data_IF_206935751890
#
_entry.id   IF_206935751890
#
_cell.length_a   1.000
_cell.length_b   1.000
_cell.length_c   1.000
_cell.angle_alpha   90.00
_cell.angle_beta   90.00
_cell.angle_gamma   90.00
#
_symmetry.space_group_name_H-M   'P 1'
#
loop_
_entity.id
_entity.type
_entity.pdbx_description
1 polymer ?
#
# COMPACT_ATOMS: atom_id res chain seq x y z
N UNK A 1 -24.65 13.62 28.30
CA UNK A 1 -24.28 13.45 29.65
C UNK A 1 -24.60 11.69 29.69
N UNK A 2 -23.10 11.61 30.03
CA UNK A 2 -23.06 9.60 30.10
C UNK A 2 -23.26 8.71 29.18
N UNK A 3 -22.05 8.79 27.80
CA UNK A 3 -21.41 7.35 27.20
C UNK A 3 -20.61 6.84 27.89
N UNK A 4 -19.71 7.22 28.73
CA UNK A 4 -18.26 7.21 28.97
C UNK A 4 -18.44 6.09 30.23
N UNK A 5 -19.58 6.55 31.35
CA UNK A 5 -20.05 5.14 32.25
C UNK A 5 -20.20 3.45 31.85
N UNK A 6 -21.03 3.56 30.74
CA UNK A 6 -21.42 2.31 30.21
C UNK A 6 -20.15 0.97 29.36
N UNK A 7 -19.28 1.72 28.99
CA UNK A 7 -18.00 0.73 28.89
C UNK A 7 -16.95 0.64 29.88
N UNK A 8 -17.00 0.88 30.63
CA UNK A 8 -15.97 0.18 31.81
C UNK A 8 -17.16 -0.95 32.23
N UNK A 9 -17.91 -0.49 32.32
CA UNK A 9 -18.63 -1.92 33.54
C UNK A 9 -19.17 -3.18 32.45
N UNK A 10 -19.11 -3.03 31.12
CA UNK A 10 -18.71 -4.16 29.98
C UNK A 10 -17.48 -4.72 30.33
N UNK A 11 -16.62 -3.78 30.69
CA UNK A 11 -14.89 -4.88 30.34
C UNK A 11 -14.85 -5.40 31.69
N UNK A 12 -15.60 -5.58 33.02
CA UNK A 12 -15.29 -5.84 34.02
C UNK A 12 -16.28 -6.75 34.25
N UNK A 13 -16.92 -7.76 33.42
CA UNK A 13 -18.02 -8.80 33.78
C UNK A 13 -17.23 -10.13 32.90
N UNK A 14 -16.48 -10.14 32.18
CA UNK A 14 -16.10 -10.89 31.25
C UNK A 14 -14.60 -11.73 31.88
N UNK A 15 -14.58 -11.63 33.19
CA UNK A 15 -13.51 -12.20 33.64
C UNK A 15 -13.65 -13.09 34.92
N UNK A 16 -13.79 -14.73 34.51
CA UNK A 16 -13.44 -15.73 35.78
C UNK A 16 -15.03 -16.51 35.16
N UNK A 17 -15.02 -17.14 34.42
CA UNK A 17 -15.40 -18.76 33.95
C UNK A 17 -14.41 -19.42 33.60
N UNK A 18 -13.95 -20.37 34.54
CA UNK A 18 -13.30 -21.94 34.82
C UNK A 18 -13.10 -22.39 33.14
N UNK A 19 -11.88 -22.68 32.74
CA UNK A 19 -11.37 -24.04 32.11
C UNK A 19 -10.87 -24.78 32.96
N UNK A 20 -11.11 -25.72 33.10
CA UNK A 20 -10.16 -26.84 33.82
C UNK A 20 -9.62 -27.51 32.49
N UNK A 21 -8.44 -27.73 32.60
CA UNK A 21 -7.59 -27.96 32.05
C UNK A 21 -7.32 -30.16 32.51
N UNK A 22 -7.69 -30.41 31.77
CA UNK A 22 -7.14 -31.71 31.79
C UNK A 22 -6.00 -32.13 31.70
N UNK A 23 -4.89 -32.62 32.51
CA UNK A 23 -3.67 -33.07 32.37
C UNK A 23 -3.42 -34.37 31.38
N UNK A 24 -2.51 -34.15 30.61
CA UNK A 24 -2.27 -35.75 29.60
C UNK A 24 -0.97 -34.84 29.50
N UNK A 25 -0.03 -35.07 29.94
CA UNK A 25 1.50 -35.16 29.94
C UNK A 25 1.77 -35.69 28.65
N UNK A 26 2.08 -35.32 27.23
CA UNK A 26 3.64 -35.73 26.15
C UNK A 26 3.98 -34.93 26.06
N UNK A 27 5.40 -35.36 26.79
CA UNK A 27 6.36 -34.70 26.49
C UNK A 27 7.42 -34.61 25.01
N UNK A 28 7.74 -33.36 24.83
CA UNK A 28 8.20 -33.37 23.05
C UNK A 28 9.79 -32.79 23.58
N UNK A 29 10.75 -33.57 22.55
CA UNK A 29 11.62 -32.62 23.19
C UNK A 29 12.13 -31.61 21.66
N UNK A 30 11.81 -29.83 22.48
CA UNK A 30 12.50 -28.87 21.99
C UNK A 30 13.03 -28.26 23.37
N UNK A 31 14.00 -27.67 23.03
CA UNK A 31 14.77 -26.67 23.82
C UNK A 31 14.43 -25.29 23.38
N UNK A 32 14.10 -24.26 24.69
CA UNK A 32 13.25 -22.98 24.04
C UNK A 32 14.55 -21.98 23.95
N UNK A 33 14.25 -21.56 23.06
CA UNK A 33 15.66 -20.20 22.65
C UNK A 33 14.94 -19.28 23.47
N UNK A 34 16.07 -19.14 24.27
CA UNK A 34 15.62 -17.44 25.59
C UNK A 34 16.32 -16.53 24.27
N UNK A 35 15.11 -15.38 24.22
CA UNK A 35 15.48 -14.20 24.04
C UNK A 35 15.48 -13.32 25.06
N UNK A 36 16.60 -12.39 25.20
CA UNK A 36 16.83 -11.84 26.72
C UNK A 36 15.76 -10.41 27.12
N UNK A 37 14.49 -10.90 26.85
CA UNK A 37 13.16 -9.89 27.58
C UNK A 37 11.77 -10.89 27.43
N UNK A 38 12.06 -12.07 28.83
CA UNK A 38 10.78 -12.67 29.03
C UNK A 38 10.50 -13.94 28.34
N UNK A 39 10.09 -14.75 28.83
CA UNK A 39 9.93 -16.04 28.12
C UNK A 39 8.71 -15.84 26.96
N UNK A 40 9.28 -15.83 25.83
CA UNK A 40 8.42 -15.56 24.46
C UNK A 40 8.30 -17.37 23.84
N UNK A 41 7.12 -17.55 23.53
CA UNK A 41 7.46 -19.56 22.68
C UNK A 41 6.44 -18.85 21.07
N UNK A 42 7.02 -19.60 20.43
CA UNK A 42 7.10 -19.33 18.97
C UNK A 42 6.24 -20.98 18.79
N UNK A 43 5.10 -21.13 18.17
CA UNK A 43 5.00 -22.77 17.43
C UNK A 43 4.95 -22.08 15.96
N UNK A 44 5.64 -23.33 15.37
CA UNK A 44 5.47 -23.38 14.40
C UNK A 44 5.05 -24.84 13.78
N UNK A 45 3.31 -24.24 13.06
CA UNK A 45 2.35 -25.24 12.85
C UNK A 45 1.36 -25.53 13.82
N UNK A 46 0.02 -24.48 13.39
CA UNK A 46 -1.66 -24.80 13.45
C UNK A 46 -2.05 -24.95 14.90
N UNK A 47 -0.97 -24.69 15.95
CA UNK A 47 -2.38 -24.17 17.36
C UNK A 47 -2.13 -23.40 18.10
N UNK A 48 -2.23 -22.34 18.61
CA UNK A 48 -3.01 -21.48 19.17
C UNK A 48 -1.68 -21.02 20.37
N UNK A 49 -0.95 -19.64 20.21
CA UNK A 49 0.32 -19.23 21.05
C UNK A 49 -0.22 -18.72 21.87
N UNK A 50 0.51 -19.07 23.05
CA UNK A 50 0.39 -18.85 24.29
C UNK A 50 1.36 -18.02 25.30
N UNK A 51 1.06 -16.81 25.33
CA UNK A 51 2.05 -16.11 25.62
C UNK A 51 1.75 -15.98 27.38
N UNK A 52 2.69 -16.30 28.49
CA UNK A 52 2.65 -15.87 29.60
C UNK A 52 3.20 -14.49 29.92
N UNK A 53 4.06 -13.76 29.74
CA UNK A 53 4.72 -12.74 29.64
C UNK A 53 3.37 -11.50 29.44
N UNK A 54 2.40 -11.63 28.70
CA UNK A 54 1.61 -10.86 28.46
C UNK A 54 0.50 -10.25 29.19
N UNK A 55 0.25 -11.28 29.75
CA UNK A 55 -0.62 -11.40 31.54
C UNK A 55 -0.84 -10.32 32.38
N UNK A 56 0.40 -9.81 32.49
CA UNK A 56 1.19 -8.87 33.55
C UNK A 56 0.92 -7.66 32.90
N UNK A 57 1.44 -7.21 31.36
CA UNK A 57 1.46 -6.38 31.09
C UNK A 57 0.51 -5.40 30.18
N UNK A 58 -0.54 -6.97 29.67
CA UNK A 58 -1.57 -6.43 28.89
C UNK A 58 -3.04 -5.93 30.17
N UNK A 59 -2.88 -6.01 31.75
CA UNK A 59 -4.42 -5.42 31.97
C UNK A 59 -3.63 -4.01 32.86
N UNK A 60 -2.13 -3.53 31.90
CA UNK A 60 -2.26 -2.00 32.71
C UNK A 60 -1.93 -1.39 31.38
N UNK A 61 -1.35 -2.14 30.28
CA UNK A 61 -1.03 -0.97 29.11
C UNK A 61 -2.41 -1.09 27.99
N UNK A 62 -3.29 -0.68 28.07
CA UNK A 62 -4.66 0.31 27.55
C UNK A 62 -5.06 -0.19 26.02
N UNK A 63 -6.14 -0.46 25.71
CA UNK A 63 -6.60 -0.47 25.07
C UNK A 63 -6.23 0.32 23.40
N UNK A 64 -5.61 1.19 23.92
CA UNK A 64 -5.28 2.10 22.81
C UNK A 64 -3.90 1.77 22.30
N UNK A 65 -3.41 1.05 22.80
CA UNK A 65 -2.17 0.08 22.21
C UNK A 65 -1.75 -0.67 21.23
N UNK A 66 -3.22 -1.26 21.26
CA UNK A 66 -3.44 -2.49 19.84
C UNK A 66 -4.13 -2.03 19.00
N UNK A 67 -4.47 -0.71 18.39
CA UNK A 67 -4.86 0.01 17.30
C UNK A 67 -3.51 0.27 16.71
N UNK A 68 -2.34 -0.11 17.00
CA UNK A 68 -1.45 0.57 16.18
C UNK A 68 0.13 -0.55 15.80
N UNK A 69 -0.78 -1.79 15.97
CA UNK A 69 0.14 -2.67 15.03
C UNK A 69 -0.11 -1.86 13.41
N UNK A 70 1.06 -1.56 13.20
CA UNK A 70 1.69 -0.89 11.81
C UNK A 70 1.12 -2.04 11.22
N UNK A 71 -0.04 -2.54 11.02
CA UNK A 71 -0.48 -3.22 9.70
C UNK A 71 -0.10 -2.61 7.97
N UNK A 72 0.97 -3.79 7.33
CA UNK A 72 1.63 -3.28 6.39
C UNK A 72 0.66 -2.27 5.68
N UNK A 73 1.53 -1.17 5.45
CA UNK A 73 0.94 -0.26 4.74
C UNK A 73 0.49 -1.05 3.03
N UNK A 74 -0.77 -1.37 2.75
CA UNK A 74 -0.82 -1.57 1.72
C UNK A 74 -2.40 -1.19 1.13
N UNK A 75 -2.05 -1.17 -0.70
CA UNK A 75 -3.16 -0.89 -1.84
C UNK A 75 -3.65 -1.86 -2.02
N UNK A 76 -4.97 -1.51 -2.87
CA UNK A 76 -5.70 -2.71 -3.28
C UNK A 76 -5.48 -2.61 -5.35
N UNK A 77 -4.53 -1.20 -5.12
CA UNK A 77 -4.66 -0.63 -6.74
C UNK A 77 -6.58 -0.33 -7.54
N UNK A 78 -7.05 -0.38 -6.17
CA UNK A 78 -8.81 0.61 -6.89
C UNK A 78 -8.42 1.65 -6.61
N UNK A 79 -8.47 2.70 -7.64
CA UNK A 79 -8.41 4.08 -7.19
C UNK A 79 -9.51 4.35 -6.85
N UNK A 80 -9.73 5.46 -5.60
CA UNK A 80 -11.03 5.70 -5.32
C UNK A 80 -11.41 6.75 -5.41
N UNK A 81 -10.59 7.78 -6.39
CA UNK A 81 -11.10 9.11 -7.22
C UNK A 81 -9.99 10.18 -6.98
N UNK A 82 -9.91 11.28 -7.88
CA UNK A 82 -9.37 12.25 -7.92
C UNK A 82 -9.57 13.24 -6.99
N UNK A 83 -8.27 13.53 -6.96
CA UNK A 83 -7.86 14.98 -5.94
C UNK A 83 -6.98 15.56 -6.85
N UNK A 84 -7.58 17.69 -6.41
CA UNK A 84 -6.64 18.34 -7.03
C UNK A 84 -5.45 18.66 -6.31
N UNK A 85 -4.12 19.39 -7.18
CA UNK A 85 -2.90 19.70 -6.06
C UNK A 85 -3.87 21.08 -6.03
N UNK A 86 -3.73 22.02 -4.69
CA UNK A 86 -3.78 22.98 -4.39
C UNK A 86 -2.89 23.95 -4.31
N UNK A 87 -1.83 23.19 -3.99
CA UNK A 87 -0.47 24.15 -3.64
C UNK A 87 0.63 23.21 -3.25
N UNK A 88 2.05 23.74 -3.73
CA UNK A 88 3.06 22.82 -3.71
C UNK A 88 4.02 24.02 -3.09
N UNK A 89 4.89 23.39 -2.00
CA UNK A 89 5.72 24.36 -1.22
C UNK A 89 7.15 24.05 -1.01
N UNK A 90 8.46 24.28 -1.63
CA UNK A 90 9.72 24.07 -1.39
C UNK A 90 9.81 24.30 0.04
N UNK A 91 10.62 23.16 0.66
CA UNK A 91 11.49 22.92 2.10
C UNK A 91 12.51 22.90 1.64
N UNK A 92 13.38 22.70 3.13
CA UNK A 92 14.31 22.01 3.07
C UNK A 92 14.76 20.40 2.89
N UNK A 93 15.26 20.63 1.44
CA UNK A 93 15.39 18.36 1.06
C UNK A 93 13.56 17.75 1.00
N UNK A 94 13.07 19.00 0.89
CA UNK A 94 11.57 18.39 0.59
C UNK A 94 10.68 19.59 -0.30
N UNK A 95 9.69 18.81 -0.69
CA UNK A 95 8.45 19.41 -1.22
C UNK A 95 6.87 19.08 -0.28
N UNK A 96 6.41 20.20 -0.31
CA UNK A 96 4.88 19.54 0.31
C UNK A 96 3.78 19.86 -0.54
N UNK A 97 3.55 18.75 -0.84
CA UNK A 97 2.10 19.07 -1.97
C UNK A 97 1.05 18.99 -1.05
N UNK A 98 0.12 19.67 -1.48
CA UNK A 98 -1.18 20.03 -0.46
C UNK A 98 -2.60 19.27 -1.68
N UNK A 99 -2.92 19.10 -1.39
CA UNK A 99 -4.34 18.41 -2.32
C UNK A 99 -5.32 18.94 -1.37
N UNK A 100 -6.19 18.65 -2.28
CA UNK A 100 -7.93 19.33 -2.17
C UNK A 100 -8.76 17.72 -1.35
N UNK A 101 -9.61 17.84 -0.87
CA UNK A 101 -10.85 17.25 0.17
C UNK A 101 -11.96 17.19 -0.24
N UNK A 102 -12.26 17.55 -1.84
CA UNK A 102 -13.73 17.94 -1.90
C UNK A 102 -14.48 17.00 -2.17
N UNK A 103 -13.87 15.02 -2.25
CA UNK A 103 -15.10 14.16 -2.18
C UNK A 103 -15.44 13.42 -0.51
N UNK A 104 -14.26 14.08 0.15
CA UNK A 104 -14.41 13.77 1.64
C UNK A 104 -13.30 12.10 2.11
N UNK A 105 -12.40 11.75 0.97
CA UNK A 105 -11.68 11.03 1.05
C UNK A 105 -10.68 10.62 2.55
N UNK A 106 -10.81 11.71 3.05
CA UNK A 106 -9.66 12.28 4.15
C UNK A 106 -10.79 12.01 5.54
N UNK A 107 -12.03 12.57 5.55
CA UNK A 107 -12.98 12.91 6.80
C UNK A 107 -12.63 11.80 7.93
N UNK A 108 -11.72 10.65 7.63
CA UNK A 108 -11.29 9.66 8.82
C UNK A 108 -10.18 9.34 9.08
N UNK A 109 -9.37 10.04 8.15
CA UNK A 109 -7.81 10.29 7.86
C UNK A 109 -7.45 11.05 9.32
N UNK A 110 -6.12 10.05 9.93
CA UNK A 110 -4.99 10.79 10.85
C UNK A 110 -3.58 11.19 10.28
N UNK A 111 -2.94 11.87 11.02
CA UNK A 111 -1.98 12.37 10.70
C UNK A 111 -0.72 11.53 11.15
N UNK A 112 0.11 11.21 9.80
CA UNK A 112 0.90 9.96 10.35
C UNK A 112 -0.06 8.46 9.11
N UNK A 113 -0.88 8.72 8.64
CA UNK A 113 -1.72 7.62 7.97
C UNK A 113 -0.95 7.58 6.50
N UNK A 114 -0.75 6.72 5.73
CA UNK A 114 0.00 6.52 4.21
C UNK A 114 -1.28 7.01 3.68
N UNK A 115 -1.03 7.46 2.46
CA UNK A 115 -2.20 7.73 1.30
C UNK A 115 -1.64 7.39 -0.01
N UNK A 116 -2.17 6.75 -1.01
CA UNK A 116 -1.51 7.05 -2.25
C UNK A 116 -1.87 8.17 -3.39
N UNK A 117 -1.04 8.74 -3.93
CA UNK A 117 -0.77 9.55 -4.71
C UNK A 117 -0.85 9.21 -6.39
N UNK A 118 -1.57 8.93 -7.33
CA UNK A 118 -0.44 8.44 -8.60
C UNK A 118 -0.08 7.43 -8.07
N UNK A 119 -0.56 6.41 -6.87
CA UNK A 119 0.42 5.35 -6.69
C UNK A 119 1.37 5.39 -5.77
N UNK A 120 2.12 6.43 -5.59
CA UNK A 120 3.08 6.94 -4.32
C UNK A 120 2.32 7.09 -3.01
N UNK A 121 2.88 5.96 -2.27
CA UNK A 121 2.57 6.21 -0.65
C UNK A 121 3.40 7.06 0.11
N UNK A 122 2.63 8.25 0.42
CA UNK A 122 3.02 9.07 1.07
C UNK A 122 2.15 9.22 2.92
N UNK A 123 3.22 10.00 3.37
CA UNK A 123 2.42 9.95 4.47
C UNK A 123 1.69 11.55 5.05
N UNK A 124 0.43 11.60 5.65
CA UNK A 124 -0.11 12.67 6.27
C UNK A 124 0.02 13.47 7.28
N UNK A 125 0.53 14.80 6.84
CA UNK A 125 1.75 15.38 7.87
C UNK A 125 0.47 16.84 7.97
N UNK A 126 -0.27 17.27 7.36
CA UNK A 126 -0.90 18.10 8.07
C UNK A 126 -2.50 17.78 7.54
N UNK A 127 -3.80 17.95 8.06
CA UNK A 127 -4.96 17.25 7.72
C UNK A 127 -5.62 19.94 8.34
N UNK A 128 -5.84 19.62 7.13
CA UNK A 128 -6.53 21.06 7.16
C UNK A 128 -8.08 21.00 6.93
N UNK A 129 -9.26 20.93 8.09
CA UNK A 129 -10.57 20.63 8.22
C UNK A 129 -11.05 22.18 7.30
N UNK A 130 -10.47 23.18 7.95
CA UNK A 130 -11.33 24.46 6.95
C UNK A 130 -11.06 24.59 5.85
N UNK A 131 -9.92 24.49 5.15
CA UNK A 131 -9.11 24.29 3.42
C UNK A 131 -9.97 23.11 2.94
N UNK A 132 -10.49 22.08 3.70
CA UNK A 132 -10.50 20.43 2.96
C UNK A 132 -9.03 20.32 2.29
N UNK A 133 -8.21 20.72 3.18
CA UNK A 133 -6.63 20.04 2.70
C UNK A 133 -6.16 19.35 3.00
N UNK A 134 -4.90 18.26 2.33
CA UNK A 134 -4.30 17.81 3.02
C UNK A 134 -2.79 17.65 2.34
N UNK A 135 -2.10 17.39 3.48
CA UNK A 135 -0.70 17.96 2.88
C UNK A 135 0.37 16.56 3.27
N UNK A 136 1.64 16.41 2.48
CA UNK A 136 2.24 15.59 2.11
C UNK A 136 3.75 16.15 1.98
N UNK A 137 4.36 15.55 2.57
CA UNK A 137 5.94 16.13 2.89
C UNK A 137 6.49 14.81 1.29
N UNK A 138 7.28 15.40 0.41
CA UNK A 138 8.22 14.49 -0.47
C UNK A 138 9.29 14.60 -0.41
N UNK A 139 10.26 13.87 -0.24
CA UNK A 139 11.85 13.95 -0.04
C UNK A 139 11.84 13.77 -1.41
N UNK A 140 13.48 13.94 -2.02
CA UNK A 140 13.80 14.38 -2.91
C UNK A 140 14.30 13.21 -3.69
N UNK A 141 14.27 12.04 -3.03
CA UNK A 141 14.16 10.64 -3.55
C UNK A 141 13.23 10.01 -4.46
N UNK A 142 12.39 10.68 -3.33
CA UNK A 142 10.68 10.03 -3.54
C UNK A 142 10.46 10.83 -5.49
N UNK A 143 10.74 12.33 -5.31
CA UNK A 143 10.73 12.78 -6.45
C UNK A 143 11.14 12.81 -7.49
N UNK A 144 12.35 12.14 -7.38
CA UNK A 144 13.38 11.56 -8.62
C UNK A 144 13.02 10.88 -9.36
N UNK A 145 12.53 9.25 -8.42
CA UNK A 145 11.94 8.01 -8.88
C UNK A 145 10.27 8.63 -9.53
N UNK A 146 9.76 9.52 -9.31
CA UNK A 146 8.20 9.04 -9.73
C UNK A 146 7.75 10.95 -10.45
N UNK A 147 6.40 10.64 -11.13
CA UNK A 147 5.89 11.82 -11.76
C UNK A 147 5.17 13.08 -10.75
N UNK A 148 5.65 13.05 -9.33
CA UNK A 148 5.23 13.90 -8.88
C UNK A 148 6.00 15.12 -8.58
N UNK A 149 7.28 15.17 -9.33
CA UNK A 149 8.26 15.91 -9.57
C UNK A 149 7.76 17.39 -10.49
N UNK A 150 7.02 16.75 -11.28
CA UNK A 150 6.70 17.11 -12.24
C UNK A 150 5.00 17.62 -12.68
N UNK A 151 4.44 17.61 -11.34
CA UNK A 151 3.23 17.84 -10.85
C UNK A 151 3.18 19.79 -10.26
N UNK A 152 2.18 20.43 -11.13
CA UNK A 152 1.55 21.57 -10.80
C UNK A 152 0.36 21.80 -10.01
N UNK A 153 0.28 22.95 -9.67
CA UNK A 153 -1.40 23.68 -9.08
C UNK A 153 -1.86 23.31 -10.41
N UNK A 154 -3.32 22.50 -9.44
CA UNK A 154 -4.43 22.24 -11.08
C UNK A 154 -4.25 21.32 -11.36
N UNK A 155 -3.41 20.61 -11.25
CA UNK A 155 -3.41 18.90 -11.54
C UNK A 155 -4.36 17.92 -10.76
N UNK A 156 -4.84 16.99 -11.70
CA UNK A 156 -5.68 15.75 -11.04
C UNK A 156 -4.49 14.90 -10.09
N UNK A 157 -4.63 13.96 -9.34
CA UNK A 157 -4.11 12.84 -8.77
C UNK A 157 -4.76 12.19 -8.28
N UNK A 158 -4.67 10.52 -8.86
CA UNK A 158 -4.97 9.10 -8.24
C UNK A 158 -5.33 9.78 -6.85
N UNK A 159 -5.77 9.10 -6.16
CA UNK A 159 -6.13 9.04 -4.65
C UNK A 159 -6.67 7.45 -4.09
N UNK A 160 -5.62 6.62 -3.50
CA UNK A 160 -6.02 5.41 -2.70
C UNK A 160 -5.39 5.51 -1.27
N UNK A 161 -6.36 4.88 -0.49
CA UNK A 161 -5.98 5.16 0.88
C UNK A 161 -5.76 3.83 1.33
N UNK A 162 -4.72 3.71 2.52
CA UNK A 162 -4.52 2.30 2.66
C UNK A 162 -5.30 1.23 3.01
N UNK A 163 -5.57 -0.10 2.82
CA UNK A 163 -6.68 -0.99 2.49
C UNK A 163 -6.97 -1.48 4.06
N UNK A 164 -7.87 -1.16 4.55
CA UNK A 164 -8.44 -1.41 5.65
C UNK A 164 -8.47 -3.25 6.08
N UNK A 165 -8.01 -3.80 6.57
CA UNK A 165 -7.67 -5.04 7.46
C UNK A 165 -9.22 -5.96 7.26
N UNK A 166 -9.31 -7.04 6.29
CA UNK A 166 -10.47 -7.32 5.89
C UNK A 166 -11.93 -6.55 4.89
N UNK A 167 -11.29 -5.57 4.30
CA UNK A 167 -11.49 -4.92 3.27
C UNK A 167 -11.76 -5.84 1.89
N UNK A 168 -12.53 -5.90 0.77
CA UNK A 168 -12.38 -6.37 -0.33
C UNK A 168 -11.38 -6.01 -1.06
N UNK A 169 -10.36 -6.74 -1.74
CA UNK A 169 -9.59 -6.87 -2.39
C UNK A 169 -9.84 -6.67 -3.84
N UNK A 170 -10.42 -5.63 -4.88
CA UNK A 170 -10.61 -5.83 -5.82
C UNK A 170 -9.26 -5.88 -7.17
N UNK A 171 -8.27 -5.89 -6.70
CA UNK A 171 -7.22 -5.25 -7.88
C UNK A 171 -5.83 -7.10 -7.20
N UNK A 172 -4.91 -5.96 -7.03
CA UNK A 172 -3.42 -7.15 -6.48
C UNK A 172 -2.65 -6.10 -5.10
N UNK A 173 -1.85 -6.78 -4.38
CA UNK A 173 -1.60 -5.87 -3.55
C UNK A 173 -0.41 -4.94 -3.98
N UNK A 174 -0.31 -3.63 -3.68
CA UNK A 174 0.30 -2.57 -4.10
C UNK A 174 0.73 -2.17 -2.83
N UNK A 175 2.40 -1.50 -2.56
CA UNK A 175 2.67 -0.81 -1.45
C UNK A 175 3.31 0.20 -1.92
N UNK A 176 2.58 0.70 -2.57
CA UNK A 176 3.35 2.42 -3.24
C UNK A 176 5.18 2.69 -3.18
N UNK A 177 5.22 1.47 -3.52
CA UNK A 177 7.07 1.79 -4.16
C UNK A 177 7.22 1.66 -5.29
N UNK A 178 7.00 2.95 -5.79
CA UNK A 178 7.23 3.43 -7.13
C UNK A 178 8.61 2.53 -7.49
N UNK A 179 8.93 2.29 -8.67
CA UNK A 179 10.29 1.79 -9.34
C UNK A 179 11.14 2.96 -10.10
N UNK A 180 10.18 3.41 -10.57
CA UNK A 180 10.46 4.93 -11.79
C UNK A 180 9.02 4.71 -12.61
N UNK A 181 9.70 5.30 -13.75
CA UNK A 181 8.21 5.52 -14.65
C UNK A 181 8.54 5.16 -15.74
N UNK A 182 7.30 4.77 -16.47
CA UNK A 182 6.98 3.99 -17.86
C UNK A 182 6.44 5.41 -18.94
N UNK A 183 6.95 5.44 -19.94
CA UNK A 183 6.48 6.19 -21.17
C UNK A 183 5.21 6.00 -21.96
N UNK A 184 4.48 6.00 -21.99
CA UNK A 184 3.24 5.69 -23.11
C UNK A 184 3.63 6.06 -24.85
N UNK A 185 3.93 4.97 -24.42
CA UNK A 185 4.43 5.19 -26.30
C UNK A 185 3.51 5.32 -27.64
N UNK A 186 2.13 4.59 -27.01
CA UNK A 186 1.25 4.00 -28.40
C UNK A 186 -0.41 4.58 -27.37
N UNK A 187 -1.61 5.20 -27.94
CA UNK A 187 -2.64 4.53 -27.23
C UNK A 187 -3.39 4.42 -29.06
N UNK A 188 -4.37 3.26 -28.35
CA UNK A 188 -5.35 3.09 -29.73
C UNK A 188 -6.52 2.83 -29.17
N UNK A 189 -7.54 3.91 -29.09
CA UNK A 189 -9.12 3.84 -28.77
C UNK A 189 -9.72 1.89 -29.58
N UNK A 190 -10.31 1.44 -29.10
CA UNK A 190 -10.66 0.10 -29.26
C UNK A 190 -12.16 0.19 -29.05
N UNK A 191 -13.07 1.00 -29.65
CA UNK A 191 -14.56 0.61 -28.92
C UNK A 191 -14.35 1.72 -27.62
N UNK A 192 -15.11 1.22 -26.68
CA UNK A 192 -15.09 2.11 -25.17
C UNK A 192 -13.41 1.91 -24.41
N UNK A 193 -12.81 0.89 -24.60
CA UNK A 193 -11.24 0.72 -24.23
C UNK A 193 -10.31 1.62 -24.94
N UNK A 194 -9.61 1.94 -23.93
CA UNK A 194 -8.50 2.20 -24.46
C UNK A 194 -7.08 1.27 -24.10
N UNK A 195 -6.24 0.85 -25.61
CA UNK A 195 -5.31 0.12 -25.07
C UNK A 195 -4.59 1.23 -25.43
N UNK A 196 -3.18 0.74 -24.77
CA UNK A 196 -1.69 1.48 -24.32
C UNK A 196 -0.59 1.19 -24.96
N UNK A 197 0.51 1.24 -24.90
CA UNK A 197 1.66 0.31 -24.90
C UNK A 197 2.63 2.09 -23.99
N UNK A 198 3.60 0.98 -23.44
CA UNK A 198 4.40 1.45 -22.15
C UNK A 198 5.96 1.45 -22.61
N UNK A 199 6.70 2.12 -22.69
CA UNK A 199 7.93 2.17 -22.73
C UNK A 199 8.54 1.38 -21.06
N UNK A 200 9.25 0.44 -20.98
CA UNK A 200 9.65 0.37 -19.24
C UNK A 200 10.91 0.37 -19.08
N UNK A 201 11.88 0.75 -18.13
CA UNK A 201 13.34 0.49 -18.30
C UNK A 201 13.81 -0.45 -18.55
N UNK A 202 14.50 -0.85 -19.27
CA UNK A 202 14.92 -1.87 -19.74
C UNK A 202 15.56 -3.46 -18.69
N UNK A 203 16.33 -2.76 -17.87
CA UNK A 203 16.34 -3.38 -16.67
C UNK A 203 15.37 -4.33 -15.98
N UNK A 204 14.01 -3.73 -16.05
CA UNK A 204 12.81 -3.99 -15.48
C UNK A 204 11.82 -4.79 -16.24
N UNK A 205 11.98 -4.97 -17.74
CA UNK A 205 11.34 -5.97 -18.27
C UNK A 205 11.12 -6.98 -18.47
N UNK A 206 11.96 -7.65 -17.18
CA UNK A 206 11.68 -8.92 -16.84
C UNK A 206 11.03 -9.51 -15.82
N UNK A 207 10.45 -8.25 -14.96
CA UNK A 207 9.43 -8.89 -13.79
C UNK A 207 8.26 -9.04 -14.67
N UNK A 208 7.84 -8.14 -15.71
CA UNK A 208 6.76 -8.38 -16.65
C UNK A 208 6.29 -9.42 -17.43
N UNK A 209 4.80 -9.91 -17.24
CA UNK A 209 4.54 -10.94 -17.72
C UNK A 209 2.93 -11.59 -18.74
N UNK A 210 3.03 -11.83 -19.30
CA UNK A 210 1.33 -12.15 -20.27
C UNK A 210 0.50 -12.57 -19.01
N UNK A 211 -0.47 -11.81 -18.71
CA UNK A 211 -1.53 -12.32 -17.46
C UNK A 211 -1.03 -11.79 -16.28
N UNK A 212 0.30 -10.66 -16.03
CA UNK A 212 0.53 -10.74 -14.82
C UNK A 212 0.21 -9.38 -14.64
N UNK A 213 0.54 -8.99 -13.46
CA UNK A 213 -0.14 -7.72 -12.75
C UNK A 213 0.85 -6.96 -12.86
N UNK A 214 0.98 -5.26 -12.68
CA UNK A 214 1.86 -3.90 -12.56
C UNK A 214 0.31 -2.77 -11.92
N UNK A 215 1.41 -2.34 -10.98
CA UNK A 215 0.65 -0.89 -10.70
C UNK A 215 1.26 0.20 -11.60
N UNK A 216 0.16 1.06 -12.02
CA UNK A 216 0.39 2.27 -12.84
C UNK A 216 -0.43 2.99 -12.10
N UNK A 217 0.54 4.18 -11.75
CA UNK A 217 -0.09 5.52 -11.56
C UNK A 217 -1.35 5.04 -10.20
N UNK A 218 -0.67 3.80 -9.46
CA UNK A 218 -1.58 3.40 -8.60
C UNK A 218 -2.62 2.28 -8.63
N UNK A 219 -2.83 2.61 -10.37
CA UNK A 219 -3.97 1.59 -10.81
C UNK A 219 -3.45 -0.25 -10.73
N UNK A 220 -3.87 -1.09 -10.32
CA UNK A 220 -3.67 -2.25 -10.39
C UNK A 220 -4.26 -2.87 -12.09
N UNK A 221 -3.62 -3.59 -12.82
CA UNK A 221 -3.93 -3.54 -14.38
C UNK A 221 -3.21 -4.89 -14.34
N UNK A 222 -3.69 -5.25 -15.52
CA UNK A 222 -3.21 -6.64 -16.31
C UNK A 222 -2.16 -6.22 -17.56
N UNK A 223 -1.21 -6.93 -17.32
CA UNK A 223 -0.14 -6.85 -18.72
C UNK A 223 -0.98 -7.61 -19.75
N UNK A 224 -0.88 -7.35 -20.79
CA UNK A 224 -1.71 -7.79 -22.15
C UNK A 224 -0.94 -8.21 -23.18
N UNK A 225 0.22 -7.40 -23.50
CA UNK A 225 1.46 -8.10 -23.78
C UNK A 225 2.77 -7.82 -23.57
N UNK A 226 3.79 -8.65 -23.42
CA UNK A 226 5.24 -7.94 -23.32
C UNK A 226 6.41 -8.26 -24.54
N UNK A 227 6.90 -7.25 -25.46
CA UNK A 227 7.98 -7.27 -25.93
C UNK A 227 9.61 -6.67 -25.56
N UNK A 228 9.76 -8.01 -25.41
CA UNK A 228 11.27 -8.09 -24.03
C UNK A 228 12.32 -7.41 -24.87
N UNK A 229 12.50 -7.42 -26.52
CA UNK A 229 13.48 -6.66 -27.10
C UNK A 229 12.91 -5.38 -27.04
N UNK A 230 11.89 -4.92 -27.01
CA UNK A 230 11.40 -3.67 -27.09
C UNK A 230 11.18 -3.16 -25.78
N UNK A 231 11.59 -3.61 -24.84
CA UNK A 231 11.12 -3.70 -23.50
C UNK A 231 9.86 -2.52 -23.01
N UNK A 232 9.14 -3.06 -24.24
CA UNK A 232 7.17 -2.59 -23.89
C UNK A 232 6.56 -3.70 -23.26
N UNK A 233 5.53 -3.26 -22.88
CA UNK A 233 4.67 -3.85 -22.23
C UNK A 233 3.07 -3.11 -22.42
N UNK A 234 2.18 -3.72 -22.87
CA UNK A 234 0.77 -2.87 -23.14
C UNK A 234 -0.27 -3.87 -22.42
N UNK A 235 -1.30 -2.41 -21.99
CA UNK A 235 -2.52 -2.94 -21.03
C UNK A 235 -3.82 -2.05 -21.55
N UNK A 236 -5.02 -2.61 -21.34
CA UNK A 236 -6.25 -2.43 -21.79
C UNK A 236 -6.96 -1.53 -20.41
N UNK A 237 -7.42 -0.20 -20.75
CA UNK A 237 -8.06 0.18 -19.31
C UNK A 237 -9.61 0.01 -20.16
N UNK A 238 -10.77 0.00 -19.38
CA UNK A 238 -12.40 -0.17 -19.55
C UNK A 238 -12.72 0.93 -19.01
N UNK A 239 -13.91 1.27 -19.19
CA UNK A 239 -14.74 2.98 -19.45
C UNK A 239 -14.52 3.68 -17.65
N UNK A 240 -14.85 2.34 -17.08
CA UNK A 240 -14.54 2.72 -15.21
C UNK A 240 -13.37 3.03 -14.87
N UNK A 241 -12.62 2.20 -15.17
CA UNK A 241 -10.54 2.93 -14.63
C UNK A 241 -10.50 3.85 -15.71
N UNK A 242 -10.80 4.57 -17.07
CA UNK A 242 -10.95 5.94 -17.47
C UNK A 242 -11.80 7.19 -16.69
N UNK A 243 -12.81 7.20 -16.46
CA UNK A 243 -13.97 7.67 -15.58
C UNK A 243 -13.14 8.06 -14.03
N UNK A 244 -12.62 6.63 -13.43
CA UNK A 244 -12.46 7.23 -11.91
C UNK A 244 -10.86 7.69 -11.94
N UNK A 245 -9.44 7.45 -12.92
CA UNK A 245 -8.44 8.01 -12.93
C UNK A 245 -7.67 8.94 -13.94
N UNK A 246 -6.64 9.48 -13.58
CA UNK A 246 -5.65 10.38 -14.57
C UNK A 246 -5.81 9.88 -15.49
N UNK A 247 -6.37 8.50 -16.05
CA UNK A 247 -5.91 7.65 -17.46
C UNK A 247 -6.98 8.51 -18.45
N UNK A 248 -8.09 9.24 -18.36
CA UNK A 248 -8.98 9.72 -18.83
C UNK A 248 -8.62 10.56 -19.93
N UNK A 249 -6.83 11.64 -19.48
CA UNK A 249 -6.07 12.79 -19.89
C UNK A 249 -5.06 12.43 -20.49
N UNK A 250 -4.55 10.91 -20.61
CA UNK A 250 -3.38 10.24 -20.72
C UNK A 250 -3.18 10.91 -22.12
N UNK A 251 -1.66 11.59 -22.37
CA UNK A 251 -1.38 11.14 -23.67
C UNK A 251 -0.25 10.62 -24.26
N UNK A 252 0.23 10.57 -26.11
CA UNK A 252 1.91 9.59 -25.84
C UNK A 252 2.67 10.48 -25.62
N UNK A 253 3.83 10.08 -24.82
CA UNK A 253 4.59 10.94 -24.35
C UNK A 253 4.91 10.93 -22.85
N UNK A 254 3.79 10.91 -22.10
CA UNK A 254 3.60 10.82 -21.03
C UNK A 254 4.23 9.91 -19.81
N UNK A 255 4.61 10.47 -18.72
CA UNK A 255 5.04 9.29 -18.02
C UNK A 255 4.16 8.66 -17.06
N UNK A 256 4.20 8.08 -16.38
CA UNK A 256 3.62 7.31 -15.21
C UNK A 256 4.28 6.64 -14.14
N UNK A 257 4.16 6.68 -13.10
CA UNK A 257 4.53 5.91 -12.49
C UNK A 257 4.44 4.09 -12.10
N UNK A 258 5.02 3.38 -12.08
CA UNK A 258 5.11 2.02 -12.22
C UNK A 258 5.77 1.45 -10.97
N UNK A 259 4.51 0.33 -10.57
CA UNK A 259 5.34 -0.56 -9.22
C UNK A 259 5.32 -1.68 -9.61
N UNK A 260 6.34 -2.67 -9.43
CA UNK A 260 6.40 -3.84 -9.80
C UNK A 260 5.63 -4.84 -9.15
N UNK A 261 4.90 -5.77 -8.92
CA UNK A 261 4.20 -6.61 -8.12
C UNK A 261 5.51 -7.12 -7.63
N UNK A 262 5.64 -7.42 -5.97
CA UNK A 262 6.26 -7.89 -5.21
C UNK A 262 6.85 -8.93 -5.20
N UNK A 263 5.64 -9.49 -5.57
CA UNK A 263 5.43 -11.46 -5.15
C UNK A 263 6.56 -11.82 -6.54
N UNK A 264 5.88 -11.09 -7.66
CA UNK A 264 6.90 -11.20 -9.11
C UNK A 264 8.35 -10.82 -8.79
N UNK A 265 8.55 -9.51 -8.08
CA UNK A 265 9.88 -8.87 -7.61
C UNK A 265 10.87 -10.86 -7.23
N UNK A 266 10.14 -10.74 -5.91
CA UNK A 266 10.80 -11.51 -5.21
C UNK A 266 11.41 -13.44 -6.10
N UNK A 267 10.57 -13.09 -6.56
CA UNK A 267 10.86 -14.60 -7.41
C UNK A 267 11.63 -14.31 -8.39
N UNK A 268 11.83 -13.52 -9.31
CA UNK A 268 12.29 -13.29 -10.42
C UNK A 268 14.08 -12.95 -9.64
N UNK A 269 14.18 -12.33 -8.85
CA UNK A 269 15.42 -11.75 -7.64
C UNK A 269 15.89 -13.21 -7.36
N UNK A 270 14.75 -14.00 -6.92
CA UNK A 270 15.97 -15.11 -5.62
C UNK A 270 16.37 -15.85 -6.62
N UNK A 271 15.70 -16.38 -8.20
CA UNK A 271 15.81 -17.36 -8.84
C UNK A 271 17.11 -16.48 -10.04
N UNK A 272 17.45 -15.39 -9.93
CA UNK A 272 18.45 -15.05 -10.55
C UNK A 272 19.84 -15.25 -9.34
N UNK A 273 19.34 -14.79 -7.77
CA UNK A 273 20.56 -15.03 -7.16
C UNK A 273 21.25 -16.59 -6.95
N UNK A 274 20.34 -17.39 -7.07
CA UNK A 274 20.49 -18.46 -7.41
C UNK A 274 21.18 -18.98 -8.37
N UNK A 275 21.29 -18.70 -9.59
CA UNK A 275 21.55 -18.71 -11.12
C UNK A 275 23.34 -18.21 -10.94
N UNK A 276 23.32 -17.10 -10.18
CA UNK A 276 24.83 -16.54 -9.72
C UNK A 276 25.72 -17.27 -9.01
N UNK A 277 25.06 -17.56 -7.81
CA UNK A 277 25.46 -18.10 -6.90
C UNK A 277 26.07 -20.33 -7.26
N UNK A 278 26.10 -20.67 -8.66
CA UNK A 278 26.20 -21.89 -8.87
C UNK A 278 27.20 -21.97 -10.17
N UNK A 279 27.39 -20.80 -10.69
CA UNK A 279 28.25 -20.62 -11.81
C UNK A 279 29.50 -20.18 -10.82
#
# INVERSE_FOLDING_TARGET
>A
MNLKHNRQQLCNKKTLSSYKYSNKSQRFPFTPLRLGLGDFFIWAENQAVQYNASRILYSSLQCDAIARIDVLTMYTGIVQGLEKVVEIRKGDGFITIIVSDQQGFFADVFIGASVALNGVCLTVTTIDHEQQQIHFDISNVTLELTTLKSLKVGDEVNIERSAKVGAENGGHNLYGHIEGTAQVTQIERRGETLHIDLQVPAGNIKYFFLKGFIGLNGCSLTVNHVDRVKSEISIDLIPETLRLTTWKSVQVGDEVNYEIDQMTRTLVDTLENIHLAKG
#
